data_IF_675272946975
#
_entry.id   IF_675272946975
#
_cell.length_a   1.000
_cell.length_b   1.000
_cell.length_c   1.000
_cell.angle_alpha   90.00
_cell.angle_beta   90.00
_cell.angle_gamma   90.00
#
_symmetry.space_group_name_H-M   'P 1'
#
loop_
_entity.id
_entity.type
_entity.pdbx_description
1 polymer ?
#
# COMPACT_ATOMS: atom_id res chain seq x y z
N UNK A 1 1.51 -18.66 -23.96
CA UNK A 1 1.88 -17.20 -24.23
C UNK A 1 2.39 -16.04 -23.65
N UNK A 2 4.04 -16.16 -23.65
CA UNK A 2 4.50 -15.28 -22.40
C UNK A 2 4.18 -13.14 -23.20
N UNK A 3 3.41 -13.05 -22.78
CA UNK A 3 3.37 -11.67 -22.63
C UNK A 3 4.50 -10.93 -21.37
N UNK A 4 5.71 -11.12 -21.74
CA UNK A 4 6.84 -10.31 -21.45
C UNK A 4 5.70 -9.38 -20.79
N UNK A 5 5.33 -8.44 -20.07
CA UNK A 5 4.39 -7.79 -19.11
C UNK A 5 5.68 -6.26 -19.15
N UNK A 6 5.79 -5.26 -20.35
CA UNK A 6 7.09 -4.50 -19.88
C UNK A 6 6.75 -3.79 -18.13
N UNK A 7 6.87 -4.10 -17.50
CA UNK A 7 7.02 -3.50 -16.49
C UNK A 7 8.44 -2.69 -15.81
N UNK A 8 8.22 -1.47 -16.01
CA UNK A 8 9.70 -0.60 -15.64
C UNK A 8 10.29 -0.28 -14.41
N UNK A 9 10.58 -1.25 -13.84
CA UNK A 9 11.90 -1.96 -13.05
C UNK A 9 13.56 -1.35 -12.75
N UNK A 10 13.63 -0.65 -12.13
CA UNK A 10 14.82 0.06 -11.36
C UNK A 10 15.97 -1.41 -10.59
N UNK A 11 16.62 -1.72 -10.78
CA UNK A 11 17.58 -2.40 -9.89
C UNK A 11 18.58 -1.05 -9.09
N UNK A 12 18.50 -1.34 -7.64
CA UNK A 12 19.23 -0.21 -7.04
C UNK A 12 20.35 -1.65 -6.77
N UNK A 13 21.87 -1.16 -6.94
CA UNK A 13 22.96 -1.73 -6.30
C UNK A 13 23.30 -1.20 -5.27
N UNK A 14 22.64 -0.28 -4.65
CA UNK A 14 23.01 0.44 -3.69
C UNK A 14 22.75 -0.16 -2.33
N UNK A 15 23.32 -0.87 -1.20
CA UNK A 15 23.29 -1.42 -0.30
C UNK A 15 22.21 -0.63 0.57
N UNK A 16 21.01 -1.44 1.17
CA UNK A 16 20.08 -1.28 1.91
C UNK A 16 19.82 -1.63 2.73
N UNK A 17 20.43 -0.68 4.19
CA UNK A 17 20.11 -1.45 5.92
C UNK A 17 19.00 -1.36 5.87
N UNK A 18 18.12 -2.65 6.36
CA UNK A 18 17.01 -2.88 6.83
C UNK A 18 16.72 -2.57 8.54
N UNK A 19 15.78 -1.66 8.65
CA UNK A 19 15.38 -1.59 10.28
C UNK A 19 15.39 -2.94 11.17
N UNK A 20 15.22 -4.22 10.55
CA UNK A 20 15.53 -5.13 10.89
C UNK A 20 16.97 -5.43 11.22
N UNK A 21 17.43 -4.47 11.06
CA UNK A 21 18.99 -5.29 11.04
C UNK A 21 20.02 -5.89 9.70
N UNK A 22 19.19 -6.58 9.11
CA UNK A 22 19.87 -7.83 7.91
C UNK A 22 20.29 -6.23 6.11
N UNK A 23 20.99 -6.49 5.28
CA UNK A 23 21.20 -5.68 4.54
C UNK A 23 20.75 -6.07 3.17
N UNK A 24 20.09 -5.94 1.86
CA UNK A 24 20.25 -6.02 1.08
C UNK A 24 21.04 -4.72 0.08
N UNK A 25 21.88 -5.85 -1.15
CA UNK A 25 22.84 -5.44 -1.39
C UNK A 25 22.21 -4.66 -2.94
N UNK A 26 21.66 -5.70 -3.64
CA UNK A 26 20.53 -5.29 -4.44
C UNK A 26 19.18 -5.50 -4.70
N UNK A 27 18.63 -4.99 -5.22
CA UNK A 27 16.96 -5.34 -5.06
C UNK A 27 15.70 -4.55 -6.01
N UNK A 28 15.24 -4.99 -7.20
CA UNK A 28 14.02 -4.41 -8.05
C UNK A 28 13.23 -3.77 -7.31
N UNK A 29 12.83 -2.73 -7.94
CA UNK A 29 11.89 -1.79 -7.67
C UNK A 29 10.99 -1.22 -9.15
N UNK A 30 9.87 -1.96 -8.92
CA UNK A 30 8.98 -2.07 -9.89
C UNK A 30 8.23 -0.66 -9.79
N UNK A 31 8.16 0.33 -11.56
CA UNK A 31 7.30 1.44 -11.22
C UNK A 31 7.27 2.07 -12.34
N UNK A 32 6.13 2.89 -12.40
CA UNK A 32 5.16 3.83 -13.49
C UNK A 32 5.60 4.93 -13.48
N UNK A 33 5.54 5.74 -14.76
CA UNK A 33 5.57 7.25 -14.76
C UNK A 33 4.43 7.72 -15.51
N UNK A 34 3.91 9.05 -15.61
CA UNK A 34 3.01 9.70 -16.46
C UNK A 34 3.70 10.87 -16.59
N UNK A 35 3.06 11.73 -17.98
CA UNK A 35 3.74 12.82 -18.28
C UNK A 35 5.02 12.80 -18.32
N UNK A 36 5.59 14.18 -18.67
CA UNK A 36 6.92 14.32 -18.97
C UNK A 36 7.69 15.41 -17.63
N UNK A 37 8.96 14.70 -17.27
CA UNK A 37 9.76 15.54 -16.61
C UNK A 37 10.58 16.59 -17.38
N UNK A 38 9.72 17.70 -16.62
CA UNK A 38 10.99 18.76 -17.28
C UNK A 38 12.24 19.10 -17.37
N UNK A 39 12.64 20.25 -18.12
CA UNK A 39 13.74 20.51 -17.84
C UNK A 39 14.47 21.04 -16.79
N UNK A 40 14.11 21.68 -15.44
CA UNK A 40 14.69 21.92 -14.50
C UNK A 40 13.94 21.07 -13.76
N UNK A 41 13.63 19.65 -13.80
CA UNK A 41 13.19 18.43 -12.78
C UNK A 41 12.57 18.96 -11.43
N UNK A 42 11.84 19.76 -11.86
CA UNK A 42 11.14 20.36 -10.69
C UNK A 42 9.44 20.27 -10.75
N UNK A 43 8.97 19.61 -11.57
CA UNK A 43 7.53 19.33 -11.68
C UNK A 43 7.06 17.64 -11.48
N UNK A 44 8.47 16.82 -10.37
CA UNK A 44 7.53 15.85 -10.35
C UNK A 44 6.99 15.74 -9.21
N UNK A 45 6.15 14.50 -9.04
CA UNK A 45 5.24 14.12 -8.22
C UNK A 45 5.63 12.50 -8.05
N UNK A 46 5.29 12.29 -6.61
CA UNK A 46 5.67 10.86 -6.27
C UNK A 46 4.53 10.74 -5.38
N UNK A 47 4.02 9.19 -5.51
CA UNK A 47 2.86 8.90 -5.43
C UNK A 47 3.10 7.53 -4.43
N UNK A 48 2.79 7.28 -3.59
CA UNK A 48 3.05 6.11 -2.87
C UNK A 48 1.41 5.59 -2.22
N UNK A 49 1.00 4.58 -3.12
CA UNK A 49 0.03 3.86 -2.57
C UNK A 49 -0.33 3.15 -1.83
N UNK A 50 -1.34 2.73 -1.49
CA UNK A 50 -2.08 2.02 0.09
C UNK A 50 -1.99 0.54 -0.41
N UNK A 51 -1.97 -0.62 1.04
CA UNK A 51 -1.95 -1.54 1.05
C UNK A 51 -2.32 -2.21 -0.22
N UNK A 52 -2.93 -2.44 -1.00
CA UNK A 52 -3.42 -3.37 -1.84
C UNK A 52 -3.31 -2.99 -3.49
N UNK A 53 -2.86 -1.36 -3.51
CA UNK A 53 -2.15 -0.53 -4.62
C UNK A 53 -1.30 -1.69 -5.27
N UNK A 54 -0.64 -0.40 -6.47
CA UNK A 54 0.50 -0.87 -7.25
C UNK A 54 0.71 0.45 -7.69
N UNK A 55 1.81 0.34 -8.65
CA UNK A 55 2.77 1.06 -9.51
C UNK A 55 1.50 1.68 -10.76
N UNK A 56 0.67 1.16 -10.66
CA UNK A 56 -0.50 1.54 -12.16
C UNK A 56 -1.39 2.27 -11.65
N UNK A 57 -0.90 3.65 -11.51
CA UNK A 57 -2.17 4.50 -10.74
C UNK A 57 -3.36 5.47 -11.86
N UNK A 58 -3.14 5.30 -13.22
CA UNK A 58 -3.82 5.32 -14.21
C UNK A 58 -3.82 4.91 -15.71
N UNK A 59 -4.97 5.38 -16.06
CA UNK A 59 -4.18 4.29 -17.52
C UNK A 59 -4.73 2.70 -16.84
N UNK A 60 -4.56 1.69 -17.97
CA UNK A 60 -4.56 0.46 -18.04
C UNK A 60 -4.15 -0.47 -17.39
N UNK A 61 -4.23 -1.30 -16.45
CA UNK A 61 -3.56 -2.02 -15.25
C UNK A 61 -3.07 -2.86 -16.17
N UNK A 62 -1.67 -3.42 -16.67
CA UNK A 62 -1.55 -4.51 -17.69
C UNK A 62 -1.61 -5.46 -17.19
N UNK A 63 -1.70 -6.29 -15.96
CA UNK A 63 -2.28 -7.47 -15.36
C UNK A 63 -3.52 -7.65 -15.15
N UNK A 64 -4.48 -6.86 -14.62
CA UNK A 64 -5.37 -6.82 -14.04
C UNK A 64 -6.70 -6.49 -15.19
N UNK A 65 -6.05 -5.49 -16.12
CA UNK A 65 -7.09 -4.99 -17.58
C UNK A 65 -7.91 -4.31 -17.03
N UNK A 66 -7.78 -3.32 -15.66
CA UNK A 66 -8.62 -2.30 -14.75
C UNK A 66 -7.59 -1.42 -15.40
N UNK A 67 -8.79 0.24 -15.13
CA UNK A 67 -8.29 1.10 -14.87
C UNK A 67 -7.44 1.26 -13.71
N UNK A 68 -6.13 2.06 -13.87
CA UNK A 68 -5.32 2.32 -12.62
C UNK A 68 -5.89 3.05 -11.26
N UNK A 69 -5.54 2.55 -9.86
CA UNK A 69 -6.55 2.81 -9.32
C UNK A 69 -6.77 4.30 -8.81
N UNK A 70 -6.12 5.31 -9.15
CA UNK A 70 -6.68 6.61 -8.71
C UNK A 70 -6.66 7.22 -10.38
N UNK A 71 -6.96 6.88 -11.14
CA UNK A 71 -7.36 7.39 -12.67
C UNK A 71 -8.41 8.44 -13.06
N UNK A 72 -9.29 8.44 -11.64
CA UNK A 72 -10.16 9.68 -11.66
C UNK A 72 -9.63 11.02 -10.89
N UNK A 73 -8.09 11.15 -10.58
CA UNK A 73 -7.93 12.08 -10.18
C UNK A 73 -6.19 12.08 -10.93
N UNK A 74 -5.72 11.15 -11.17
CA UNK A 74 -4.23 11.33 -12.19
C UNK A 74 -4.53 10.83 -13.38
N UNK A 75 -4.25 11.96 -14.19
CA UNK A 75 -4.53 12.11 -15.66
C UNK A 75 -4.30 13.36 -16.64
N UNK A 76 -4.30 13.65 -17.47
CA UNK A 76 -4.51 14.94 -18.14
C UNK A 76 -6.36 15.87 -18.08
N UNK A 77 -5.71 16.98 -17.44
CA UNK A 77 -6.82 18.03 -17.01
C UNK A 77 -7.76 16.91 -16.27
N UNK A 78 -6.66 16.38 -15.10
CA UNK A 78 -7.58 16.05 -13.87
C UNK A 78 -6.61 16.70 -12.41
N UNK A 79 -6.91 16.78 -11.14
CA UNK A 79 -6.46 17.05 -10.25
C UNK A 79 -4.72 17.23 -10.21
N UNK A 80 -4.69 15.84 -10.33
CA UNK A 80 -2.83 15.60 -11.17
C UNK A 80 -2.80 15.36 -12.01
N UNK A 81 -2.75 16.85 -13.05
CA UNK A 81 -2.64 16.80 -14.60
C UNK A 81 -1.12 16.52 -15.23
N UNK A 82 -1.12 15.44 -15.82
CA UNK A 82 -0.14 14.84 -16.32
C UNK A 82 0.26 15.40 -17.66
N UNK A 83 -0.33 16.25 -17.95
CA UNK A 83 0.27 17.69 -19.25
C UNK A 83 0.74 18.23 -18.43
N UNK A 84 0.94 18.67 -16.89
CA UNK A 84 1.88 19.63 -16.05
C UNK A 84 2.96 18.47 -15.26
N UNK A 85 2.74 17.90 -14.82
CA UNK A 85 3.53 17.38 -13.84
C UNK A 85 3.77 15.63 -14.66
N UNK A 86 4.94 15.42 -14.02
CA UNK A 86 5.67 14.00 -14.13
C UNK A 86 5.45 13.20 -12.79
N UNK A 87 4.61 12.29 -13.04
CA UNK A 87 4.44 11.36 -11.55
C UNK A 87 5.03 10.37 -11.64
N UNK A 88 5.17 9.49 -10.95
CA UNK A 88 5.96 8.58 -10.14
C UNK A 88 5.11 8.03 -9.12
N UNK A 89 5.54 6.24 -9.76
CA UNK A 89 4.34 5.41 -8.34
C UNK A 89 5.58 4.33 -8.67
N UNK A 90 5.39 3.84 -7.35
CA UNK A 90 6.38 2.32 -7.36
C UNK A 90 5.40 1.55 -6.96
N UNK A 91 6.06 0.32 -6.80
CA UNK A 91 5.17 -0.76 -6.00
C UNK A 91 6.54 -0.93 -4.88
N UNK A 92 5.72 -1.22 -3.54
CA UNK A 92 6.72 -0.94 -2.60
C UNK A 92 7.28 -2.61 -2.18
N UNK A 93 8.43 -2.02 -1.77
CA UNK A 93 9.14 -3.33 -0.88
C UNK A 93 7.58 -4.24 -0.25
N UNK A 94 8.44 -5.77 -0.70
CA UNK A 94 7.05 -6.42 0.57
C UNK A 94 6.22 -6.46 -0.41
N UNK A 95 5.93 -5.61 -1.59
CA UNK A 95 4.41 -6.12 -2.45
C UNK A 95 4.93 -7.25 -3.38
N UNK A 96 4.11 -7.13 -4.63
CA UNK A 96 4.29 -8.50 -5.38
C UNK A 96 3.35 -8.22 -6.70
N UNK A 97 4.13 -6.60 -7.12
CA UNK A 97 3.83 -6.01 -8.14
C UNK A 97 4.96 -5.83 -8.94
N UNK A 98 6.44 -6.86 -8.86
CA UNK A 98 7.81 -6.86 -9.90
C UNK A 98 8.66 -5.78 -8.74
N UNK A 99 8.21 -5.20 -7.38
CA UNK A 99 9.59 -4.92 -6.87
C UNK A 99 10.21 -5.66 -5.65
N UNK A 100 10.68 -6.08 -5.04
CA UNK A 100 11.35 -6.74 -4.39
C UNK A 100 10.40 -7.37 -2.80
N UNK A 101 9.98 -8.54 -2.96
CA UNK A 101 9.20 -8.87 -2.08
C UNK A 101 9.28 -10.70 -2.25
N UNK A 102 8.23 -11.43 -1.35
CA UNK A 102 8.56 -12.22 -0.85
C UNK A 102 8.48 -13.85 -1.79
N UNK A 103 8.09 -13.33 -2.91
CA UNK A 103 7.92 -14.09 -4.03
C UNK A 103 8.91 -14.33 -5.13
N UNK A 104 9.97 -13.45 -4.43
CA UNK A 104 11.32 -13.32 -5.48
C UNK A 104 12.17 -14.49 -4.82
N UNK A 105 12.92 -14.92 -5.73
CA UNK A 105 13.76 -15.92 -5.82
C UNK A 105 15.20 -15.55 -4.54
N UNK A 106 14.82 -16.51 -3.51
CA UNK A 106 16.23 -16.25 -2.38
C UNK A 106 17.50 -16.86 -3.45
N UNK A 107 18.59 -16.18 -3.38
CA UNK A 107 19.44 -17.14 -4.08
C UNK A 107 20.80 -17.73 -3.50
N UNK A 108 20.41 -18.13 -1.83
CA UNK A 108 20.82 -19.36 -1.57
C UNK A 108 19.97 -20.00 -1.67
N UNK A 109 19.05 -20.32 -1.69
CA UNK A 109 18.52 -21.90 -1.78
C UNK A 109 17.28 -21.86 -3.03
N UNK A 110 17.58 -20.87 -4.04
CA UNK A 110 16.82 -20.94 -5.44
C UNK A 110 15.22 -21.56 -5.13
N UNK A 111 14.75 -20.63 -4.61
CA UNK A 111 13.14 -20.64 -4.11
C UNK A 111 12.62 -19.59 -3.69
N UNK A 112 11.37 -19.37 -3.68
CA UNK A 112 11.01 -17.79 -3.31
C UNK A 112 11.20 -17.47 -1.94
N UNK A 113 11.37 -16.79 -1.30
CA UNK A 113 12.03 -16.65 0.09
C UNK A 113 10.82 -16.73 0.74
N UNK A 114 9.27 -16.50 0.63
CA UNK A 114 8.51 -17.19 1.39
C UNK A 114 8.41 -16.50 2.53
N UNK A 115 8.54 -16.80 3.57
CA UNK A 115 8.41 -16.45 5.07
C UNK A 115 9.46 -15.91 5.73
N UNK A 116 10.96 -16.70 4.72
CA UNK A 116 12.21 -16.15 5.10
C UNK A 116 12.43 -14.77 4.31
N UNK A 117 12.09 -14.03 3.65
CA UNK A 117 11.99 -12.83 3.40
C UNK A 117 12.54 -11.97 4.59
N UNK A 118 13.31 -10.79 4.61
CA UNK A 118 13.48 -10.32 5.81
C UNK A 118 12.43 -8.96 6.42
N UNK A 119 12.30 -9.33 7.46
CA UNK A 119 10.61 -7.98 7.83
C UNK A 119 11.10 -6.67 7.75
N UNK A 120 10.73 -6.29 6.90
CA UNK A 120 10.75 -4.75 6.61
C UNK A 120 9.33 -3.55 7.26
N UNK A 121 9.79 -1.84 7.15
CA UNK A 121 8.82 -1.24 7.72
C UNK A 121 8.76 -0.44 6.65
N UNK A 122 7.82 0.34 7.07
CA UNK A 122 7.77 1.76 6.07
C UNK A 122 8.75 2.41 5.73
N UNK A 123 9.65 2.67 6.76
CA UNK A 123 10.69 3.49 6.43
C UNK A 123 12.08 2.79 5.55
N UNK A 124 11.60 1.29 5.62
CA UNK A 124 12.49 0.70 4.56
C UNK A 124 11.85 0.71 3.04
N UNK A 125 10.27 0.56 3.26
CA UNK A 125 9.98 1.07 1.37
C UNK A 125 10.16 2.51 1.29
N UNK A 126 10.29 3.50 1.81
CA UNK A 126 10.99 5.30 1.72
C UNK A 126 12.04 4.91 1.02
N UNK A 127 12.82 4.54 2.15
CA UNK A 127 14.48 4.45 1.54
C UNK A 127 15.05 3.56 0.67
N UNK A 128 13.68 2.54 0.26
CA UNK A 128 14.10 2.05 -1.04
C UNK A 128 13.44 2.96 -2.39
N UNK A 129 12.21 3.40 -2.19
CA UNK A 129 11.83 4.48 -3.36
C UNK A 129 12.46 5.92 -3.53
N UNK A 130 13.81 6.01 -2.90
CA UNK A 130 13.90 7.54 -2.28
C UNK A 130 14.64 7.15 -3.89
N UNK A 131 15.93 6.00 -4.08
CA UNK A 131 16.54 5.51 -5.05
C UNK A 131 15.63 6.34 -6.43
N UNK A 132 14.65 5.90 -6.66
CA UNK A 132 13.88 6.47 -8.15
C UNK A 132 14.19 8.30 -8.08
N UNK A 133 14.70 9.21 -7.05
CA UNK A 133 15.02 10.69 -7.20
C UNK A 133 16.31 10.52 -7.71
N UNK A 134 17.43 9.35 -7.43
CA UNK A 134 18.44 9.58 -7.87
C UNK A 134 18.33 9.13 -9.32
N UNK A 135 17.67 7.99 -9.53
CA UNK A 135 17.71 7.92 -11.10
C UNK A 135 17.10 8.69 -11.85
N UNK A 136 16.07 9.44 -11.31
CA UNK A 136 15.75 10.37 -12.67
C UNK A 136 16.29 11.97 -12.36
N UNK A 137 17.12 11.47 -11.30
CA UNK A 137 18.04 12.82 -11.35
C UNK A 137 17.32 14.01 -10.20
N UNK A 138 16.11 13.81 -9.72
CA UNK A 138 15.30 14.76 -9.17
C UNK A 138 15.53 15.20 -7.79
N UNK A 139 16.51 16.67 -7.63
CA UNK A 139 16.90 16.85 -6.38
C UNK A 139 15.78 17.35 -5.49
N UNK A 140 14.49 17.94 -6.07
CA UNK A 140 13.11 18.18 -5.16
C UNK A 140 12.07 17.95 -5.91
N UNK A 141 11.00 17.19 -5.15
CA UNK A 141 9.91 16.89 -5.91
C UNK A 141 8.91 18.00 -5.62
N UNK A 142 8.19 18.35 -6.42
CA UNK A 142 7.02 19.33 -6.86
C UNK A 142 5.94 18.99 -5.31
N UNK A 143 5.57 17.48 -5.48
CA UNK A 143 4.73 17.27 -4.16
C UNK A 143 4.86 15.38 -4.11
N UNK A 144 4.75 15.22 -3.01
CA UNK A 144 4.22 14.07 -2.41
C UNK A 144 3.01 13.40 -1.84
N UNK A 145 2.51 12.66 -2.64
CA UNK A 145 1.25 12.23 -2.09
C UNK A 145 0.60 10.60 -1.72
N UNK A 146 -0.03 10.20 -1.06
CA UNK A 146 -0.27 9.12 -0.79
C UNK A 146 -1.79 8.77 0.26
N UNK A 147 -2.33 7.76 0.10
CA UNK A 147 -3.96 7.10 0.92
C UNK A 147 -3.32 6.14 1.34
N UNK A 148 -3.89 6.26 3.15
CA UNK A 148 -3.56 4.87 3.98
C UNK A 148 -2.22 4.87 4.04
N UNK A 149 -1.56 3.54 3.99
CA UNK A 149 -0.28 2.80 4.16
C UNK A 149 0.62 4.14 3.21
N UNK A 150 -0.20 4.30 2.04
CA UNK A 150 0.56 5.97 1.18
C UNK A 150 0.78 6.88 2.05
N UNK A 151 -0.30 7.16 2.88
CA UNK A 151 -0.10 8.64 3.72
C UNK A 151 0.83 8.46 4.86
N UNK A 152 1.19 6.81 5.38
CA UNK A 152 2.50 6.93 6.29
C UNK A 152 3.74 6.82 5.68
N UNK A 153 3.77 6.18 4.47
CA UNK A 153 5.10 6.62 3.46
C UNK A 153 5.25 7.80 2.87
N UNK A 154 4.38 8.81 2.97
CA UNK A 154 4.38 10.15 2.79
C UNK A 154 4.87 10.80 4.17
N UNK A 155 4.39 10.51 5.19
CA UNK A 155 4.76 11.34 6.76
C UNK A 155 6.22 10.72 7.10
N UNK A 156 6.21 9.61 6.90
CA UNK A 156 7.98 9.14 6.88
C UNK A 156 8.79 9.45 5.57
N UNK A 157 8.41 9.58 4.39
CA UNK A 157 9.57 10.67 3.73
C UNK A 157 9.94 11.67 4.08
N UNK A 158 9.05 12.48 4.10
CA UNK A 158 8.94 13.95 4.25
C UNK A 158 10.22 14.07 5.97
N UNK A 159 9.39 13.00 6.92
CA UNK A 159 10.79 13.02 7.97
C UNK A 159 11.92 12.61 7.88
N UNK A 160 12.11 11.78 7.10
CA UNK A 160 13.44 11.42 6.49
C UNK A 160 14.52 12.15 6.00
N UNK A 161 13.31 13.07 4.79
CA UNK A 161 14.06 13.95 3.45
C UNK A 161 13.42 14.85 3.80
N UNK A 162 13.45 15.91 4.95
CA UNK A 162 12.89 17.53 5.14
C UNK A 162 12.90 18.04 3.98
N UNK A 163 14.03 17.96 3.14
CA UNK A 163 14.47 19.22 1.95
C UNK A 163 13.58 18.83 0.87
N UNK A 164 13.21 17.55 0.79
CA UNK A 164 12.73 16.99 -0.81
C UNK A 164 11.43 16.74 -1.15
N UNK A 165 10.52 17.89 -0.75
CA UNK A 165 9.12 18.28 -1.28
C UNK A 165 8.94 19.03 -1.01
N UNK A 166 8.48 19.86 -2.16
CA UNK A 166 7.90 21.09 -1.93
C UNK A 166 6.54 21.37 -0.83
N UNK A 167 5.73 20.27 -1.45
CA UNK A 167 4.29 19.74 -0.75
C UNK A 167 3.94 18.28 -0.10
N UNK A 168 3.53 18.20 0.61
CA UNK A 168 3.44 17.14 1.28
C UNK A 168 1.37 16.72 1.82
N UNK A 169 0.98 15.81 1.26
CA UNK A 169 -0.61 15.12 0.73
C UNK A 169 -0.36 14.35 1.65
N UNK A 170 -0.56 13.88 2.85
CA UNK A 170 -1.02 12.42 3.15
C UNK A 170 -2.59 12.41 3.75
N UNK A 171 -3.10 11.23 2.73
CA UNK A 171 -4.63 10.93 2.98
C UNK A 171 -4.76 9.85 4.00
N UNK A 172 -5.85 9.81 4.72
CA UNK A 172 -6.82 8.98 5.45
C UNK A 172 -5.72 8.19 6.20
N UNK A 173 -4.78 8.68 6.92
CA UNK A 173 -3.81 8.12 7.06
C UNK A 173 -3.39 8.10 9.00
N UNK A 174 -2.42 7.74 9.81
CA UNK A 174 -2.48 7.81 10.56
C UNK A 174 -0.83 7.99 11.24
N UNK A 175 -0.58 8.33 12.35
CA UNK A 175 1.34 8.60 12.74
C UNK A 175 1.57 7.23 13.38
N UNK A 176 0.85 6.59 13.34
CA UNK A 176 0.97 5.17 14.35
C UNK A 176 -0.45 4.44 14.23
N UNK A 177 -0.17 3.12 14.27
CA UNK A 177 -1.73 2.30 14.24
C UNK A 177 -1.85 2.03 15.85
N UNK A 178 -3.21 2.03 15.79
CA UNK A 178 -3.92 1.76 16.95
C UNK A 178 -4.05 0.18 17.02
N UNK A 179 -4.51 -0.30 18.56
CA UNK A 179 -5.00 -1.34 18.85
C UNK A 179 -6.04 -1.98 17.76
N UNK A 180 -7.05 -1.44 17.44
CA UNK A 180 -7.97 -1.96 16.62
C UNK A 180 -7.82 -1.95 15.37
N UNK A 181 -6.82 -1.07 15.20
CA UNK A 181 -5.75 -1.35 13.44
C UNK A 181 -4.36 -2.90 13.83
N UNK A 182 -4.20 -2.65 14.36
CA UNK A 182 -3.48 -4.50 14.79
C UNK A 182 -4.09 -5.56 15.01
N UNK A 183 -4.92 -5.36 15.67
CA UNK A 183 -6.26 -6.85 15.70
C UNK A 183 -7.00 -6.72 14.52
N UNK A 184 -7.23 -5.93 14.11
CA UNK A 184 -8.01 -5.99 11.95
C UNK A 184 -6.64 -6.61 11.16
N UNK A 185 -5.71 -6.50 11.30
CA UNK A 185 -4.55 -7.06 10.57
C UNK A 185 -4.06 -8.82 11.21
N UNK A 186 -4.18 -8.79 12.53
CA UNK A 186 -3.98 -10.02 12.86
C UNK A 186 -4.84 -10.96 12.65
N UNK A 187 -6.26 -10.53 12.78
CA UNK A 187 -7.47 -11.33 12.33
C UNK A 187 -7.19 -11.50 10.40
N UNK A 188 -6.42 -10.74 9.87
CA UNK A 188 -5.96 -11.26 8.50
C UNK A 188 -5.37 -12.32 8.49
N UNK A 189 -4.23 -11.75 8.72
CA UNK A 189 -2.78 -12.78 9.27
C UNK A 189 -3.20 -13.92 9.42
N UNK A 190 -3.99 -14.16 10.82
CA UNK A 190 -4.15 -15.53 11.34
C UNK A 190 -5.35 -16.15 10.43
N UNK A 191 -5.82 -15.56 9.41
CA UNK A 191 -7.27 -16.37 8.35
C UNK A 191 -6.22 -16.91 7.24
N UNK A 192 -5.03 -16.19 6.92
CA UNK A 192 -4.23 -16.39 5.89
C UNK A 192 -3.51 -18.20 6.59
N UNK A 193 -2.89 -17.90 8.18
CA UNK A 193 -2.21 -18.87 8.25
C UNK A 193 -2.90 -20.05 8.74
N UNK A 194 -4.12 -20.28 8.91
CA UNK A 194 -5.27 -21.23 9.35
C UNK A 194 -5.19 -22.11 7.49
N UNK A 195 -5.45 -21.51 6.69
CA UNK A 195 -5.51 -21.63 5.16
C UNK A 195 -4.11 -22.64 5.06
N UNK A 196 -4.79 -24.27 4.96
CA UNK A 196 -3.83 -25.39 4.47
C UNK A 196 -3.05 -25.39 3.62
N UNK A 197 -3.72 -24.41 2.51
CA UNK A 197 -2.89 -24.14 1.25
C UNK A 197 -1.36 -23.39 1.26
N UNK A 198 -1.44 -22.49 2.79
CA UNK A 198 -0.48 -21.92 2.91
C UNK A 198 0.82 -22.37 3.38
N UNK A 199 1.14 -22.96 3.58
CA UNK A 199 2.16 -24.44 4.50
C UNK A 199 3.34 -23.48 4.85
N UNK A 200 2.96 -22.36 5.83
CA UNK A 200 4.01 -21.90 6.64
C UNK A 200 4.64 -20.85 5.83
N UNK A 201 3.95 -20.23 4.60
CA UNK A 201 4.70 -19.52 3.33
C UNK A 201 5.59 -20.27 1.95
N UNK A 202 5.27 -21.54 2.42
CA UNK A 202 5.70 -22.11 1.25
C UNK A 202 4.81 -22.77 0.33
N UNK A 203 4.41 -22.07 -0.46
CA UNK A 203 2.97 -22.47 -1.63
C UNK A 203 3.35 -21.85 -3.17
N UNK A 204 4.86 -21.51 -3.68
CA UNK A 204 4.85 -20.89 -4.92
C UNK A 204 5.60 -21.81 -5.35
N UNK A 205 6.03 -22.83 -5.31
CA UNK A 205 6.13 -24.12 -6.01
C UNK A 205 5.14 -25.07 -6.21
N UNK A 206 3.64 -24.75 -5.74
CA UNK A 206 2.25 -25.69 -5.92
C UNK A 206 1.26 -24.69 -6.69
N UNK A 207 0.52 -25.57 -7.79
CA UNK A 207 -1.13 -25.12 -8.34
C UNK A 207 -1.89 -24.54 -7.34
N UNK A 208 -1.68 -24.89 -5.82
CA UNK A 208 -2.48 -24.39 -4.70
C UNK A 208 -2.04 -23.32 -3.57
N UNK A 209 -2.66 -21.85 -3.84
CA UNK A 209 -2.29 -21.25 -3.04
C UNK A 209 -3.00 -20.60 -2.02
N UNK A 210 -3.03 -19.90 -0.85
CA UNK A 210 -4.39 -19.90 0.37
C UNK A 210 -4.97 -19.00 -0.35
N UNK A 211 -6.06 -19.05 -0.93
CA UNK A 211 -6.68 -18.50 -1.46
C UNK A 211 -8.33 -17.69 -0.51
N UNK A 212 -8.46 -18.74 0.17
CA UNK A 212 -9.25 -19.07 1.09
C UNK A 212 -9.04 -17.77 2.22
N UNK A 213 -7.90 -18.31 2.78
CA UNK A 213 -7.43 -17.25 4.12
C UNK A 213 -7.09 -16.10 3.45
N UNK A 214 -6.74 -15.49 2.43
CA UNK A 214 -6.50 -14.10 1.52
C UNK A 214 -7.42 -13.82 1.34
N UNK A 215 -9.10 -14.29 0.98
CA UNK A 215 -9.96 -13.70 0.79
C UNK A 215 -11.04 -13.40 2.07
N UNK A 216 -10.55 -14.63 3.24
CA UNK A 216 -11.00 -13.72 4.42
C UNK A 216 -10.66 -12.43 5.13
N UNK A 217 -8.97 -12.40 5.01
CA UNK A 217 -8.52 -11.40 5.19
C UNK A 217 -8.84 -9.99 5.04
N UNK A 218 -8.95 -10.27 3.45
CA UNK A 218 -9.64 -9.09 2.69
C UNK A 218 -10.98 -8.71 2.71
N UNK A 219 -12.17 -9.05 2.96
CA UNK A 219 -13.40 -9.26 3.72
C UNK A 219 -12.81 -8.15 5.32
N UNK A 220 -12.53 -8.75 5.72
CA UNK A 220 -12.23 -8.21 7.08
C UNK A 220 -11.68 -6.77 7.07
N UNK A 221 -10.97 -6.43 5.97
CA UNK A 221 -10.10 -5.00 5.76
C UNK A 221 -11.51 -4.00 5.20
N UNK A 222 -12.06 -4.84 4.23
CA UNK A 222 -13.56 -4.24 3.40
C UNK A 222 -14.66 -3.42 4.70
N UNK A 223 -14.61 -4.45 5.74
CA UNK A 223 -15.45 -3.45 6.82
C UNK A 223 -14.96 -2.19 7.73
N UNK A 224 -13.66 -2.24 7.51
CA UNK A 224 -13.01 -1.14 8.07
C UNK A 224 -13.18 0.19 7.24
N UNK A 225 -13.41 0.07 5.93
CA UNK A 225 -13.08 1.13 4.58
C UNK A 225 -14.41 1.92 4.68
N UNK A 226 -15.36 1.64 5.70
CA UNK A 226 -16.79 2.19 5.74
C UNK A 226 -17.31 2.46 7.21
N UNK A 227 -18.27 3.82 7.31
CA UNK A 227 -18.96 3.80 8.58
C UNK A 227 -19.78 2.75 8.74
N UNK A 228 -19.94 2.48 10.02
CA UNK A 228 -21.20 1.86 10.38
C UNK A 228 -22.64 2.13 9.54
N UNK A 229 -22.21 3.91 9.55
CA UNK A 229 -23.40 4.81 8.91
C UNK A 229 -23.87 4.43 7.32
N UNK A 230 -22.42 4.58 6.74
CA UNK A 230 -22.34 4.20 5.58
C UNK A 230 -22.85 2.78 4.82
N UNK A 231 -22.64 1.46 5.79
CA UNK A 231 -22.62 0.17 5.74
C UNK A 231 -24.07 0.14 6.02
N UNK A 232 -24.76 0.73 7.14
CA UNK A 232 -26.32 0.56 6.80
C UNK A 232 -27.10 1.47 5.45
N UNK A 233 -26.99 2.94 5.09
CA UNK A 233 -26.93 3.18 4.16
C UNK A 233 -27.28 2.29 2.64
N UNK A 234 -25.91 1.83 2.56
CA UNK A 234 -25.90 1.19 1.24
C UNK A 234 -26.58 -0.34 1.42
N UNK A 235 -26.47 -0.92 2.25
CA UNK A 235 -26.75 -2.57 2.54
C UNK A 235 -27.68 -2.65 3.29
N UNK A 236 -27.98 -2.42 4.71
CA UNK A 236 -28.65 -2.59 5.91
C UNK A 236 -28.95 -4.23 6.07
N UNK A 237 -30.02 -4.38 5.93
CA UNK A 237 -30.32 -5.30 6.24
C UNK A 237 -31.64 -5.93 4.60
N UNK A 238 -31.22 -5.53 3.24
CA UNK A 238 -31.41 -5.90 2.63
C UNK A 238 -30.82 -7.21 2.13
N UNK A 239 -32.30 -7.99 1.36
CA UNK A 239 -31.70 -9.24 0.85
C UNK A 239 -31.14 -9.59 -0.29
N UNK A 240 -30.82 -10.45 -0.75
CA UNK A 240 -30.51 -10.99 -2.53
C UNK A 240 -31.97 -10.64 -3.04
N UNK A 241 -31.76 -11.14 -4.67
CA UNK A 241 -32.54 -10.71 -5.17
C UNK A 241 -34.12 -11.78 -4.49
N UNK A 242 -34.73 -11.41 -4.10
CA UNK A 242 -35.34 -12.61 -3.04
C UNK A 242 -36.41 -11.59 -1.75
N UNK A 243 -37.28 -11.92 -1.24
CA UNK A 243 -38.24 -10.97 -0.34
C UNK A 243 -37.98 -11.97 1.11
N UNK A 244 -37.84 -13.22 0.96
CA UNK A 244 -37.49 -14.33 2.19
C UNK A 244 -36.18 -14.70 2.40
N UNK A 245 -36.13 -15.10 3.41
CA UNK A 245 -34.63 -16.08 3.85
C UNK A 245 -34.40 -17.25 3.51
N UNK A 246 -33.55 -17.95 2.69
CA UNK A 246 -33.37 -19.09 2.77
C UNK A 246 -33.31 -20.29 3.94
N UNK A 247 -33.21 -19.66 5.22
CA UNK A 247 -32.54 -20.29 6.19
C UNK A 247 -31.36 -21.77 5.88
N UNK A 248 -30.10 -21.09 5.07
CA UNK A 248 -29.43 -21.64 5.21
C UNK A 248 -27.93 -21.12 5.32
N UNK A 249 -26.39 -21.63 4.80
CA UNK A 249 -25.54 -20.96 5.19
C UNK A 249 -25.01 -20.19 3.36
N UNK A 250 -25.83 -19.81 2.67
CA UNK A 250 -25.48 -19.21 1.22
C UNK A 250 -25.70 -18.15 1.89
N UNK A 251 -25.33 -16.71 0.92
CA UNK A 251 -25.88 -15.30 1.25
C UNK A 251 -26.80 -15.17 1.40
N UNK A 252 -27.50 -14.44 2.29
CA UNK A 252 -29.20 -14.05 2.23
C UNK A 252 -28.60 -12.39 2.01
N UNK A 253 -28.11 -12.02 3.23
CA UNK A 253 -27.85 -10.56 2.68
C UNK A 253 -27.35 -10.05 1.56
N UNK A 254 -27.17 -8.77 1.05
CA UNK A 254 -26.36 -7.90 0.12
C UNK A 254 -25.12 -7.99 0.32
N UNK A 255 -24.62 -7.59 1.96
CA UNK A 255 -23.23 -7.18 2.51
C UNK A 255 -22.69 -8.96 2.56
N UNK A 256 -23.38 -9.81 2.88
CA UNK A 256 -22.57 -11.17 3.03
C UNK A 256 -21.90 -11.24 0.92
N UNK A 257 -23.02 -10.82 0.04
CA UNK A 257 -22.25 -11.33 -1.42
C UNK A 257 -21.29 -10.03 -1.31
N UNK A 258 -21.51 -8.82 -0.70
CA UNK A 258 -20.18 -7.98 -1.24
C UNK A 258 -19.32 -8.36 -0.88
N UNK A 259 -19.15 -9.00 0.48
CA UNK A 259 -17.94 -9.20 0.99
C UNK A 259 -16.79 -10.13 0.41
N UNK A 260 -17.89 -11.36 -0.09
CA UNK A 260 -17.53 -12.65 -0.47
C UNK A 260 -16.79 -11.98 -2.36
N UNK A 261 -17.46 -11.27 -2.64
CA UNK A 261 -16.93 -10.92 -3.99
C UNK A 261 -15.80 -10.21 -3.72
N UNK A 262 -15.51 -9.19 -2.76
CA UNK A 262 -14.50 -8.50 -2.52
C UNK A 262 -13.47 -9.57 -2.33
N UNK A 263 -13.53 -10.65 -1.32
CA UNK A 263 -12.62 -11.64 -0.86
C UNK A 263 -12.09 -12.34 -2.46
N UNK A 264 -12.93 -12.68 -3.53
CA UNK A 264 -12.55 -13.48 -4.51
C UNK A 264 -11.88 -12.95 -5.69
N UNK A 265 -12.21 -11.66 -5.54
CA UNK A 265 -11.54 -10.93 -7.19
C UNK A 265 -10.11 -10.36 -6.23
N UNK A 266 -9.90 -9.94 -4.62
CA UNK A 266 -8.57 -9.85 -4.47
C UNK A 266 -7.55 -11.05 -4.72
N UNK A 267 -7.63 -11.96 -4.45
CA UNK A 267 -6.88 -13.46 -4.97
C UNK A 267 -6.34 -13.49 -5.91
N UNK A 268 -7.29 -13.60 -7.10
CA UNK A 268 -6.24 -13.31 -8.25
C UNK A 268 -4.92 -12.23 -8.23
N UNK A 269 -5.10 -11.25 -7.82
CA UNK A 269 -3.73 -10.02 -7.60
C UNK A 269 -3.26 -9.80 -6.71
N UNK A 270 -3.60 -10.23 -5.48
CA UNK A 270 -2.58 -10.33 -4.20
C UNK A 270 -1.84 -11.52 -4.12
N UNK A 271 -0.45 -11.42 -3.41
CA UNK A 271 -0.22 -12.70 -2.62
C UNK A 271 0.09 -12.32 -1.33
N UNK A 272 -0.09 -13.54 -0.89
CA UNK A 272 -0.91 -13.91 0.68
C UNK A 272 0.71 -13.87 1.77
N UNK A 273 1.78 -13.91 1.24
CA UNK A 273 3.31 -13.20 2.01
C UNK A 273 3.09 -12.18 1.71
N UNK A 274 3.26 -11.46 0.99
CA UNK A 274 3.11 -9.51 0.66
C UNK A 274 1.97 -9.13 1.73
N UNK A 275 1.11 -9.62 1.43
CA UNK A 275 -0.20 -9.28 3.00
C UNK A 275 0.30 -9.81 4.63
N UNK A 276 0.87 -10.42 4.56
CA UNK A 276 1.04 -10.54 5.80
C UNK A 276 2.50 -9.33 6.15
N UNK A 277 3.70 -8.94 5.40
CA UNK A 277 4.63 -8.86 5.61
C UNK A 277 4.04 -7.35 5.11
N UNK A 278 3.55 -6.92 4.69
CA UNK A 278 2.93 -5.27 4.47
C UNK A 278 2.10 -4.78 5.50
N UNK A 279 0.78 -5.87 6.22
CA UNK A 279 0.76 -5.84 7.48
C UNK A 279 1.01 -5.77 8.63
N UNK A 280 2.40 -6.29 8.59
CA UNK A 280 3.44 -6.25 9.18
C UNK A 280 4.04 -4.70 9.32
N UNK A 281 4.31 -4.27 8.67
CA UNK A 281 5.45 -3.14 8.07
C UNK A 281 3.74 -1.52 8.67
N UNK A 282 3.03 -1.86 8.18
CA UNK A 282 2.48 -0.88 8.93
C UNK A 282 1.93 -1.17 10.64
N UNK A 283 1.97 -2.41 11.29
CA UNK A 283 1.84 -2.24 12.60
C UNK A 283 2.98 -1.81 13.18
N UNK A 284 4.23 -1.73 12.84
CA UNK A 284 5.48 -1.08 13.33
C UNK A 284 5.34 -0.01 13.16
N UNK A 285 4.45 1.21 12.38
CA UNK A 285 4.83 2.29 12.20
C UNK A 285 4.60 3.04 13.67
N UNK A 286 5.32 3.61 13.47
CA UNK A 286 5.36 5.02 14.93
C UNK A 286 6.31 5.62 14.97
N UNK A 287 5.71 6.51 14.02
CA UNK A 287 6.79 8.02 13.63
C UNK A 287 6.70 8.47 14.91
N UNK A 288 5.67 8.88 16.17
CA UNK A 288 6.24 9.39 17.19
C UNK A 288 7.29 9.31 18.08
N UNK A 289 7.24 7.73 17.92
CA UNK A 289 8.09 6.84 18.73
C UNK A 289 10.14 6.88 18.16
N UNK A 290 9.90 7.55 16.63
CA UNK A 290 11.18 7.62 16.72
C UNK A 290 11.49 8.54 16.90
N UNK A 291 11.07 10.19 17.36
CA UNK A 291 10.93 10.91 17.59
C UNK A 291 10.70 11.22 19.53
N UNK A 292 10.82 10.05 19.92
CA UNK A 292 11.45 9.82 21.35
C UNK A 292 9.82 10.31 22.40
N UNK A 293 8.67 9.97 21.11
CA UNK A 293 7.20 10.30 21.26
C UNK A 293 6.63 11.83 21.47
N UNK A 294 7.52 12.39 20.87
CA UNK A 294 7.37 13.57 19.96
C UNK A 294 6.72 13.69 18.39
N UNK A 295 5.72 13.72 18.35
CA UNK A 295 5.44 13.85 16.63
C UNK A 295 5.85 14.97 16.18
N UNK A 296 5.49 16.30 17.02
CA UNK A 296 5.87 17.57 15.83
C UNK A 296 7.08 17.38 15.62
N UNK A 297 8.47 16.30 16.09
CA UNK A 297 9.91 16.69 15.90
C UNK A 297 10.05 16.33 14.46
N UNK A 298 9.41 15.44 14.26
CA UNK A 298 9.57 14.30 12.76
C UNK A 298 9.62 15.37 11.34
N UNK A 299 8.86 16.61 12.09
CA UNK A 299 9.00 17.79 11.17
C UNK A 299 9.27 19.13 11.07
N UNK A 300 10.22 18.91 11.72
CA UNK A 300 10.89 20.51 12.61
C UNK A 300 11.69 20.94 11.29
N UNK A 301 12.53 20.24 10.88
CA UNK A 301 13.41 20.33 9.58
C UNK A 301 12.70 20.52 8.39
N UNK A 302 11.29 20.15 8.08
CA UNK A 302 10.82 20.73 6.60
C UNK A 302 10.27 21.97 6.73
N UNK A 303 10.32 22.82 5.95
CA UNK A 303 9.56 23.71 4.88
C UNK A 303 8.77 23.12 4.22
N UNK A 304 8.44 22.12 4.13
CA UNK A 304 7.09 21.74 2.97
C UNK A 304 5.32 22.45 3.40
N UNK A 305 4.70 22.66 2.56
CA UNK A 305 3.39 22.88 2.64
C UNK A 305 2.76 21.53 2.89
N UNK A 306 1.45 21.63 3.71
CA UNK A 306 1.16 20.58 4.26
C UNK A 306 -0.38 20.40 3.82
N UNK A 307 -1.13 19.62 3.32
CA UNK A 307 -2.44 19.71 2.73
C UNK A 307 -3.05 18.26 3.18
N UNK A 308 -3.63 17.90 4.29
CA UNK A 308 -3.83 16.55 5.19
C UNK A 308 -5.39 16.71 4.74
N UNK A 309 -5.63 15.36 4.70
CA UNK A 309 -6.80 14.90 3.77
C UNK A 309 -7.24 13.59 4.97
N UNK A 310 -8.47 14.06 5.71
CA UNK A 310 -8.97 13.02 6.74
C UNK A 310 -10.18 12.53 6.50
N UNK A 311 -11.20 11.55 6.86
CA UNK A 311 -12.36 11.19 7.08
C UNK A 311 -12.79 11.01 8.26
N UNK A 312 -13.25 11.44 8.88
CA UNK A 312 -13.90 11.06 10.52
C UNK A 312 -15.01 10.08 10.75
N UNK A 313 -14.68 9.66 9.19
CA UNK A 313 -15.42 8.04 9.15
C UNK A 313 -14.75 6.72 8.92
N UNK A 314 -13.66 7.05 8.79
CA UNK A 314 -12.87 5.71 8.30
C UNK A 314 -11.95 5.17 9.86
N UNK A 315 -12.16 3.92 10.18
CA UNK A 315 -11.49 3.44 11.38
C UNK A 315 -10.18 3.62 11.62
N UNK A 316 -9.57 4.60 10.50
CA UNK A 316 -7.91 4.70 10.78
C UNK A 316 -7.68 5.85 10.42
N UNK A 317 -9.09 6.80 10.66
CA UNK A 317 -8.45 8.16 10.42
C UNK A 317 -8.61 9.32 11.28
N UNK A 318 -9.39 8.48 12.96
CA UNK A 318 -9.93 9.72 13.83
C UNK A 318 -8.46 10.37 14.46
N UNK A 319 -7.48 9.59 14.61
CA UNK A 319 -6.30 9.62 15.57
C UNK A 319 -5.50 10.72 14.99
N UNK A 320 -5.34 10.74 13.29
CA UNK A 320 -3.94 11.90 13.11
C UNK A 320 -4.48 13.63 13.02
N UNK A 321 -6.03 13.29 13.18
CA UNK A 321 -6.12 15.17 13.17
C UNK A 321 -6.01 15.50 14.30
N UNK A 322 -6.86 14.50 15.62
CA UNK A 322 -6.45 14.52 16.65
C UNK A 322 -5.52 15.22 17.70
N UNK A 323 -4.45 14.31 16.98
CA UNK A 323 -3.03 14.45 18.08
C UNK A 323 -2.26 15.65 17.38
N UNK A 324 -3.03 16.42 16.48
CA UNK A 324 -1.89 17.94 16.65
C UNK A 324 -1.54 18.00 15.62
N UNK A 325 -1.12 17.41 14.86
CA UNK A 325 -0.15 18.41 13.48
C UNK A 325 -1.15 20.07 13.48
N UNK A 326 -0.61 20.35 14.76
CA UNK A 326 -0.60 21.78 15.69
C UNK A 326 -0.46 22.84 14.17
N UNK A 327 -1.19 23.22 13.23
CA UNK A 327 -0.86 24.41 12.66
C UNK A 327 -1.03 25.91 13.23
#
# INVERSE_FOLDING_TARGET
MNTENNIKTLIVKKPLKLDCGKTINEFPIAYETYGSLNKNKDNAILVFHALTGDQFVTGQNPITKKDGWWSYAVGPDKAIDTKKYFVICANVMGGCMGSFGPSHEDPNTGTAFGTNFPVITINDMVNAQYNLLDHFGIDKLFSIAGGSMGGMQVLQFISNFPDKAKTVIPIACTSSHSAQNIAFNELGRQAIAADSNWKGGDYSSEDTIPNKGLAVARMAAHITYLSKKGLQEKFGRKLQEREDLKFGFDADFQIESYLRYQGSVFVDRFDANSYLYITRAMDYFDLAKQYKGNLSDAFKATRAKFFIISFTCLLYTSDAADEGLGV
#
